data_IF_509495474853
#
_entry.id   IF_509495474853
#
_cell.length_a   1.000
_cell.length_b   1.000
_cell.length_c   1.000
_cell.angle_alpha   90.00
_cell.angle_beta   90.00
_cell.angle_gamma   90.00
#
_symmetry.space_group_name_H-M   'P 1'
#
loop_
_entity.id
_entity.type
_entity.pdbx_description
1 polymer ?
#
# COMPACT_ATOMS: atom_id res chain seq x y z
N UNK A 1 -14.64 -49.83 -9.61
CA UNK A 1 -15.42 -49.03 -9.77
C UNK A 1 -15.26 -48.39 -8.48
N UNK A 2 -14.09 -47.98 -7.91
CA UNK A 2 -13.57 -47.39 -7.25
C UNK A 2 -13.13 -45.87 -6.80
N UNK A 3 -12.62 -45.37 -8.24
CA UNK A 3 -11.53 -43.91 -8.49
C UNK A 3 -12.94 -42.96 -7.97
N UNK A 4 -13.75 -42.63 -8.30
CA UNK A 4 -14.97 -41.56 -8.12
C UNK A 4 -14.92 -41.41 -7.15
N UNK A 5 -14.91 -42.25 -5.55
CA UNK A 5 -15.64 -42.50 -4.46
C UNK A 5 -14.31 -41.89 -3.58
N UNK A 6 -12.97 -42.25 -4.33
CA UNK A 6 -12.03 -42.03 -3.70
C UNK A 6 -11.53 -40.36 -3.68
N UNK A 7 -11.63 -39.93 -5.10
CA UNK A 7 -11.34 -38.26 -5.06
C UNK A 7 -12.21 -37.39 -4.58
N UNK A 8 -13.23 -38.14 -4.54
CA UNK A 8 -14.88 -36.74 -3.40
C UNK A 8 -14.32 -36.91 -1.97
N UNK A 9 -13.51 -38.30 -1.36
CA UNK A 9 -13.24 -38.23 -0.27
C UNK A 9 -12.20 -37.53 -0.22
N UNK A 10 -10.96 -37.33 -0.61
CA UNK A 10 -10.03 -36.20 -0.96
C UNK A 10 -10.64 -35.02 -0.53
N UNK A 11 -10.97 -34.77 -1.73
CA UNK A 11 -11.88 -33.46 -1.76
C UNK A 11 -12.45 -32.94 -0.75
N UNK A 12 -13.45 -33.56 -0.01
CA UNK A 12 -14.12 -33.58 1.17
C UNK A 12 -12.66 -33.46 2.22
N UNK A 13 -12.19 -34.42 2.49
CA UNK A 13 -11.09 -33.95 3.55
C UNK A 13 -10.03 -32.48 3.11
N UNK A 14 -9.33 -31.96 2.04
CA UNK A 14 -9.31 -30.87 1.88
C UNK A 14 -9.97 -29.83 1.90
N UNK A 15 -11.61 -30.03 1.57
CA UNK A 15 -12.18 -28.46 2.05
C UNK A 15 -12.35 -28.51 3.77
N UNK A 16 -12.57 -29.56 4.43
CA UNK A 16 -12.61 -29.36 5.76
C UNK A 16 -11.17 -28.99 6.19
N UNK A 17 -10.16 -29.48 5.58
CA UNK A 17 -8.27 -29.22 6.16
C UNK A 17 -8.70 -27.78 6.27
N UNK A 18 -9.21 -27.26 4.91
CA UNK A 18 -8.88 -25.82 4.30
C UNK A 18 -10.00 -24.63 5.26
N UNK A 19 -11.06 -25.27 5.39
CA UNK A 19 -12.40 -24.27 6.18
C UNK A 19 -11.89 -24.39 7.80
N UNK A 20 -11.08 -25.44 8.49
CA UNK A 20 -10.45 -25.01 9.84
C UNK A 20 -9.23 -24.29 9.82
N UNK A 21 -8.76 -24.00 8.56
CA UNK A 21 -7.14 -23.65 8.33
C UNK A 21 -7.59 -22.21 7.99
N UNK A 22 -8.30 -21.50 7.54
CA UNK A 22 -9.67 -20.42 7.50
C UNK A 22 -9.96 -19.97 8.79
N UNK A 23 -10.66 -20.64 9.61
CA UNK A 23 -11.25 -20.24 10.96
C UNK A 23 -9.99 -19.91 11.77
N UNK A 24 -8.97 -20.88 12.04
CA UNK A 24 -7.54 -20.19 12.82
C UNK A 24 -7.27 -19.07 12.65
N UNK A 25 -7.02 -18.47 11.21
CA UNK A 25 -6.63 -17.72 10.43
C UNK A 25 -7.41 -16.37 11.01
N UNK A 26 -8.55 -16.29 10.86
CA UNK A 26 -9.78 -15.15 11.05
C UNK A 26 -9.52 -15.17 12.99
N UNK A 27 -9.44 -16.45 13.49
CA UNK A 27 -9.17 -15.97 14.60
C UNK A 27 -7.85 -15.29 15.88
N UNK A 28 -6.84 -15.67 14.46
CA UNK A 28 -5.74 -14.90 15.23
C UNK A 28 -6.04 -13.28 14.82
N UNK A 29 -6.23 -13.20 13.18
CA UNK A 29 -6.66 -11.68 13.73
C UNK A 29 -7.48 -11.07 14.45
N UNK A 30 -8.40 -11.62 14.29
CA UNK A 30 -9.62 -10.87 15.45
C UNK A 30 -8.83 -10.93 17.04
N UNK A 31 -7.93 -11.52 17.37
CA UNK A 31 -7.02 -11.92 18.60
C UNK A 31 -5.90 -10.33 18.72
N UNK A 32 -5.87 -10.18 17.42
CA UNK A 32 -4.53 -9.08 16.91
C UNK A 32 -5.23 -7.55 16.70
N UNK A 33 -6.70 -7.63 16.16
CA UNK A 33 -7.27 -6.39 16.53
C UNK A 33 -6.78 -5.18 16.70
N UNK A 34 -6.81 -5.36 18.05
CA UNK A 34 -6.42 -3.88 19.12
C UNK A 34 -4.68 -3.51 18.39
N UNK A 35 -4.04 -4.53 18.69
CA UNK A 35 -2.75 -4.25 17.91
C UNK A 35 -2.06 -3.09 16.55
N UNK A 36 -3.11 -4.25 15.94
CA UNK A 36 -3.31 -3.68 13.96
C UNK A 36 -3.52 -2.24 14.23
N UNK A 37 -4.89 -1.85 15.20
CA UNK A 37 -5.71 -0.68 15.34
C UNK A 37 -4.42 0.45 15.85
N UNK A 38 -3.72 -0.14 17.31
CA UNK A 38 -3.02 0.90 17.48
C UNK A 38 -1.72 1.24 16.31
N UNK A 39 -1.11 0.14 15.56
CA UNK A 39 -0.31 0.23 14.38
C UNK A 39 -0.82 1.65 12.93
N UNK A 40 -2.16 1.13 13.28
CA UNK A 40 -3.01 2.10 11.76
C UNK A 40 -3.14 3.38 12.67
N UNK A 41 -3.21 3.81 13.91
CA UNK A 41 -3.58 4.82 14.68
C UNK A 41 -2.30 5.66 14.45
N UNK A 42 -1.05 5.23 15.08
CA UNK A 42 0.53 5.61 14.98
C UNK A 42 0.88 6.35 13.58
N UNK A 43 0.18 5.01 12.45
CA UNK A 43 0.74 6.00 10.88
C UNK A 43 0.21 7.06 10.51
N UNK A 44 -1.70 7.02 11.41
CA UNK A 44 -2.06 8.40 10.95
C UNK A 44 -2.04 9.48 11.65
N UNK A 45 -0.46 9.41 12.96
CA UNK A 45 -0.73 10.40 13.77
C UNK A 45 0.46 10.94 12.85
N UNK A 46 1.38 10.25 12.43
CA UNK A 46 2.81 10.57 11.61
C UNK A 46 2.53 11.23 10.48
N UNK A 47 1.41 10.66 9.48
CA UNK A 47 1.04 10.89 8.03
C UNK A 47 2.16 11.91 7.48
N UNK A 48 3.20 10.81 6.81
CA UNK A 48 4.12 11.45 5.97
C UNK A 48 4.05 11.51 4.96
N UNK A 49 4.40 12.32 4.07
CA UNK A 49 4.67 12.85 2.81
C UNK A 49 4.99 11.78 1.82
N UNK A 50 4.56 11.55 0.76
CA UNK A 50 5.35 10.67 -0.16
C UNK A 50 6.85 11.34 -0.55
N UNK A 51 8.07 9.66 -0.28
CA UNK A 51 9.37 9.84 -0.15
C UNK A 51 9.77 10.79 1.35
N UNK A 52 8.84 10.57 2.27
CA UNK A 52 9.56 11.44 3.27
C UNK A 52 8.40 10.39 4.47
N UNK A 53 8.49 9.18 4.38
CA UNK A 53 7.94 8.19 5.03
C UNK A 53 8.53 7.60 5.88
N UNK A 54 9.76 8.07 6.74
CA UNK A 54 10.43 7.77 7.30
C UNK A 54 10.28 6.95 8.31
N UNK A 55 9.66 7.72 9.18
CA UNK A 55 8.99 6.99 10.50
C UNK A 55 8.20 5.57 10.35
N UNK A 56 7.15 5.93 9.86
CA UNK A 56 6.10 5.08 8.86
C UNK A 56 6.58 3.88 8.45
N UNK A 57 7.47 4.07 6.80
CA UNK A 57 8.51 2.87 6.91
C UNK A 57 8.97 2.00 8.02
N UNK A 58 9.63 2.47 8.90
CA UNK A 58 11.03 1.90 10.18
C UNK A 58 9.54 1.36 10.98
N UNK A 59 8.89 1.93 11.05
CA UNK A 59 7.43 1.36 12.34
C UNK A 59 6.88 -0.14 11.61
N UNK A 60 6.75 0.02 9.98
CA UNK A 60 6.19 -1.04 9.40
C UNK A 60 7.38 -1.95 9.41
N UNK A 61 8.90 -1.17 9.35
CA UNK A 61 9.74 -2.91 9.07
C UNK A 61 9.96 -3.38 10.55
N UNK A 62 10.54 -2.90 11.67
CA UNK A 62 9.96 -3.02 13.00
C UNK A 62 9.12 -4.35 12.92
N UNK A 63 7.94 -3.49 13.13
CA UNK A 63 7.55 -4.53 13.15
C UNK A 63 7.42 -6.26 12.52
N UNK A 64 7.44 -5.88 11.35
CA UNK A 64 7.57 -7.38 10.73
C UNK A 64 8.93 -8.34 10.77
N UNK A 65 9.79 -7.23 11.81
CA UNK A 65 11.58 -7.97 12.30
C UNK A 65 11.07 -8.38 13.13
N UNK A 66 9.92 -7.70 14.17
CA UNK A 66 9.68 -8.68 15.44
C UNK A 66 8.92 -9.91 15.03
N UNK A 67 8.04 -9.96 13.83
CA UNK A 67 7.65 -10.94 13.47
C UNK A 67 8.10 -12.19 12.77
N UNK A 68 9.67 -11.99 12.53
CA UNK A 68 10.78 -13.13 11.98
C UNK A 68 10.51 -12.93 10.71
N UNK A 69 10.37 -11.94 9.67
CA UNK A 69 10.58 -11.96 8.55
C UNK A 69 11.93 -11.15 8.61
N UNK A 70 12.75 -11.33 7.21
CA UNK A 70 13.46 -11.06 6.60
C UNK A 70 13.31 -9.61 5.86
N UNK A 71 14.27 -8.62 5.77
CA UNK A 71 14.02 -7.52 5.26
C UNK A 71 15.00 -6.66 4.01
N UNK A 72 14.66 -6.52 2.97
CA UNK A 72 15.19 -5.71 2.10
C UNK A 72 15.36 -4.42 2.22
N UNK A 73 16.28 -3.43 3.24
CA UNK A 73 15.58 -2.15 3.22
C UNK A 73 16.11 -1.18 1.80
N UNK A 74 15.30 0.02 1.63
CA UNK A 74 15.98 1.14 0.59
C UNK A 74 15.57 0.55 -0.88
N UNK A 75 15.20 -0.61 -1.14
CA UNK A 75 15.07 -1.06 -2.38
C UNK A 75 14.16 -0.35 -3.23
N UNK A 76 15.25 -0.66 -4.90
CA UNK A 76 15.16 0.31 -6.24
C UNK A 76 15.35 1.75 -5.63
N UNK A 77 16.77 1.96 -5.14
CA UNK A 77 17.21 3.16 -4.93
C UNK A 77 16.18 4.25 -3.66
N UNK A 78 15.33 3.35 -3.33
CA UNK A 78 14.12 4.71 -2.35
C UNK A 78 14.62 3.24 -0.98
N UNK A 79 14.66 5.08 -0.09
CA UNK A 79 15.09 4.84 1.74
C UNK A 79 13.87 4.06 2.34
N UNK A 80 12.57 4.97 1.94
CA UNK A 80 11.49 4.35 2.81
C UNK A 80 10.66 3.16 1.91
N UNK A 81 11.15 2.34 0.96
CA UNK A 81 10.74 1.34 0.05
C UNK A 81 11.60 -0.01 1.15
N UNK A 82 10.89 -1.30 1.06
CA UNK A 82 11.35 -2.02 1.36
C UNK A 82 10.62 -3.32 1.48
N UNK A 83 11.34 -4.69 1.17
CA UNK A 83 10.48 -5.95 1.11
C UNK A 83 10.54 -6.87 2.51
N UNK A 84 9.79 -7.40 2.84
CA UNK A 84 9.88 -8.20 3.82
C UNK A 84 9.40 -9.81 3.72
N UNK A 85 10.05 -10.68 3.92
CA UNK A 85 10.20 -11.92 3.02
C UNK A 85 10.09 -12.95 4.23
N UNK A 86 9.32 -13.67 3.95
CA UNK A 86 9.51 -15.37 4.78
C UNK A 86 8.93 -16.78 4.00
N UNK A 87 9.73 -17.99 4.35
CA UNK A 87 9.35 -18.77 3.82
C UNK A 87 10.54 -19.15 2.71
N UNK A 88 9.84 -20.36 1.92
CA UNK A 88 10.65 -20.80 0.76
C UNK A 88 10.41 -21.97 -0.38
N UNK A 89 10.78 -21.21 -1.40
CA UNK A 89 10.06 -21.93 -2.85
C UNK A 89 9.21 -21.21 -3.33
N UNK A 90 8.07 -21.97 -3.53
CA UNK A 90 6.64 -21.49 -4.82
C UNK A 90 5.51 -21.72 -4.19
N UNK A 91 4.82 -21.01 -4.22
CA UNK A 91 4.49 -19.65 -5.15
C UNK A 91 4.98 -18.93 -4.51
N UNK A 92 5.42 -17.93 -5.14
CA UNK A 92 5.91 -15.86 -4.38
C UNK A 92 4.71 -15.26 -4.91
N UNK A 93 4.04 -15.05 -3.14
CA UNK A 93 3.05 -14.56 -3.08
C UNK A 93 3.29 -13.29 -2.81
N UNK A 94 3.19 -11.85 -3.16
CA UNK A 94 3.58 -10.49 -2.84
C UNK A 94 1.79 -9.99 -2.32
N UNK A 95 1.91 -9.50 -0.78
CA UNK A 95 0.74 -8.32 -0.90
C UNK A 95 1.86 -6.82 -0.93
N UNK A 96 1.10 -6.02 -1.12
CA UNK A 96 1.33 -4.44 -1.38
C UNK A 96 1.24 -3.64 0.26
N UNK A 97 1.95 -2.98 0.56
CA UNK A 97 1.86 -2.09 1.82
C UNK A 97 2.21 -0.31 1.56
N UNK A 98 1.19 0.34 1.05
CA UNK A 98 1.06 1.90 0.52
C UNK A 98 1.02 2.32 1.97
N UNK A 99 1.70 3.64 2.52
CA UNK A 99 1.92 4.20 3.62
C UNK A 99 2.29 5.82 3.78
N UNK A 100 1.91 6.40 1.96
CA UNK A 100 2.16 7.85 2.45
C UNK A 100 0.96 8.52 2.41
N UNK A 101 1.13 9.72 2.90
CA UNK A 101 -0.19 11.06 3.39
C UNK A 101 -0.17 12.26 2.78
N UNK A 102 -1.13 12.73 2.35
CA UNK A 102 -1.64 13.54 1.43
C UNK A 102 -1.42 15.17 1.94
N UNK A 103 -0.72 16.33 1.01
CA UNK A 103 -0.58 17.31 1.45
C UNK A 103 -2.06 17.76 1.64
N UNK A 104 -1.93 19.05 2.84
CA UNK A 104 -2.92 20.12 3.30
C UNK A 104 -4.18 19.37 3.62
N UNK A 105 -4.18 17.99 3.99
CA UNK A 105 -5.32 17.33 4.19
C UNK A 105 -5.18 16.56 5.76
N UNK A 106 -4.29 17.30 6.62
CA UNK A 106 -4.73 17.37 8.16
C UNK A 106 -6.15 17.47 8.82
N UNK A 107 -6.25 16.19 9.59
CA UNK A 107 -7.13 15.80 10.24
C UNK A 107 -8.05 14.82 11.55
N UNK A 108 -8.79 15.45 12.27
CA UNK A 108 -8.74 15.10 12.95
C UNK A 108 -9.12 13.34 13.15
N UNK A 109 -9.40 12.50 13.53
CA UNK A 109 -9.53 10.48 13.20
C UNK A 109 -11.30 10.95 13.74
N UNK A 110 -12.06 11.63 13.13
CA UNK A 110 -13.55 11.51 13.34
C UNK A 110 -14.38 11.87 12.06
N UNK A 111 -15.76 11.17 12.32
CA UNK A 111 -16.46 11.24 10.97
C UNK A 111 -16.68 12.89 10.44
N UNK A 112 -16.88 13.34 11.14
CA UNK A 112 -16.88 15.38 11.08
C UNK A 112 -15.39 15.40 10.30
N UNK A 113 -15.79 16.86 9.88
CA UNK A 113 -14.44 17.58 9.32
C UNK A 113 -13.69 18.50 10.73
N UNK A 114 -12.79 18.04 11.09
CA UNK A 114 -12.24 18.90 12.28
C UNK A 114 -10.17 18.47 11.81
N UNK A 115 -10.09 20.05 11.48
CA UNK A 115 -8.88 20.20 11.19
C UNK A 115 -7.66 20.31 11.99
N UNK A 116 -6.95 19.36 12.09
CA UNK A 116 -6.22 19.08 13.52
C UNK A 116 -4.16 20.72 13.36
N UNK A 117 -4.60 20.77 12.05
CA UNK A 117 -3.71 21.86 11.82
C UNK A 117 -3.14 22.51 10.43
N UNK A 118 -3.89 23.82 9.79
CA UNK A 118 -3.82 24.04 8.36
C UNK A 118 -2.47 23.40 7.79
N UNK A 119 -3.20 23.29 6.54
CA UNK A 119 -1.59 23.38 5.51
C UNK A 119 -0.73 22.13 6.20
N UNK A 120 -1.25 20.88 7.20
CA UNK A 120 -0.19 19.74 7.48
C UNK A 120 -1.08 18.70 6.43
N UNK A 121 -0.07 17.82 6.41
CA UNK A 121 -0.83 16.53 5.68
C UNK A 121 -1.28 15.52 6.48
N UNK A 122 -2.02 14.58 5.89
CA UNK A 122 -3.19 13.58 6.45
C UNK A 122 -3.47 12.87 5.81
N UNK A 123 -3.76 11.26 6.00
CA UNK A 123 -4.32 10.44 5.50
C UNK A 123 -6.25 10.06 5.18
N UNK A 124 -5.93 10.99 3.79
CA UNK A 124 -7.41 11.27 3.47
C UNK A 124 -7.94 10.11 2.53
N UNK A 125 -6.31 9.48 2.03
CA UNK A 125 -6.66 7.76 1.23
C UNK A 125 -6.68 7.14 1.91
N UNK A 126 -6.65 6.65 3.34
CA UNK A 126 -6.67 5.47 3.96
C UNK A 126 -5.83 4.58 4.17
N UNK A 127 -4.49 4.73 3.73
CA UNK A 127 -3.21 4.31 3.65
C UNK A 127 -2.34 3.93 4.92
N UNK A 128 -2.85 4.34 6.11
CA UNK A 128 -2.81 4.33 7.52
C UNK A 128 -3.23 2.61 7.60
N UNK A 129 -4.35 2.65 7.19
CA UNK A 129 -5.30 1.47 6.78
C UNK A 129 -4.70 0.17 5.94
N UNK A 130 -3.96 0.30 4.84
CA UNK A 130 -3.66 -0.36 4.19
C UNK A 130 -2.28 -0.89 4.71
N UNK A 131 -1.26 -0.17 4.73
CA UNK A 131 -0.70 -0.44 5.46
C UNK A 131 -0.36 -1.56 6.52
N UNK A 132 -1.06 -1.16 7.70
CA UNK A 132 -0.91 -1.25 8.40
C UNK A 132 -2.09 -3.43 8.94
N UNK A 133 -3.08 -3.20 7.74
CA UNK A 133 -4.03 -4.34 7.27
C UNK A 133 -3.24 -5.56 5.81
N UNK A 134 -2.44 -4.83 5.29
CA UNK A 134 -0.85 -6.00 4.41
C UNK A 134 -0.10 -6.39 5.65
N UNK A 135 0.32 -6.04 6.95
CA UNK A 135 1.21 -6.24 7.44
C UNK A 135 0.52 -7.08 7.73
N UNK A 136 -0.84 -7.11 8.62
CA UNK A 136 -1.54 -8.20 9.61
C UNK A 136 -1.79 -9.45 8.83
N UNK A 137 -2.38 -9.42 7.29
CA UNK A 137 -2.33 -10.59 6.34
C UNK A 137 -1.29 -11.00 6.10
N UNK A 138 0.03 -10.79 5.95
CA UNK A 138 1.53 -11.43 5.58
C UNK A 138 1.89 -11.74 6.92
N UNK A 139 1.63 -11.41 7.91
CA UNK A 139 1.93 -11.98 9.32
C UNK A 139 0.68 -13.57 9.46
N UNK A 140 -0.56 -13.09 8.81
CA UNK A 140 -1.14 -14.29 9.10
C UNK A 140 -1.24 -15.40 7.89
N UNK A 141 -0.72 -15.17 7.40
CA UNK A 141 -0.32 -16.20 6.25
C UNK A 141 1.18 -16.83 5.99
N UNK A 142 2.00 -16.02 7.06
CA UNK A 142 3.70 -16.75 7.40
C UNK A 142 2.91 -17.64 8.58
N UNK A 143 1.74 -17.43 9.48
CA UNK A 143 1.71 -18.03 10.62
C UNK A 143 1.15 -19.31 10.15
N UNK A 144 -0.02 -19.16 9.08
CA UNK A 144 -0.52 -20.49 9.01
C UNK A 144 0.51 -21.45 7.88
N UNK A 145 1.70 -20.65 7.31
CA UNK A 145 2.68 -21.35 6.55
C UNK A 145 3.53 -22.22 7.61
N UNK A 146 3.77 -21.75 8.74
CA UNK A 146 4.09 -22.47 9.85
C UNK A 146 3.49 -23.58 10.31
N UNK A 147 2.02 -23.66 10.85
CA UNK A 147 1.32 -24.32 11.39
C UNK A 147 0.81 -25.23 10.80
N UNK A 148 0.61 -25.42 9.66
CA UNK A 148 0.16 -26.22 8.20
C UNK A 148 2.04 -27.27 7.90
N UNK A 149 2.54 -26.11 7.87
CA UNK A 149 3.75 -26.97 7.01
C UNK A 149 4.12 -26.96 6.00
N UNK A 150 2.75 -26.00 5.33
CA UNK A 150 2.60 -25.62 3.69
C UNK A 150 3.88 -24.83 3.11
N UNK A 151 4.94 -25.20 1.81
CA UNK A 151 5.61 -24.40 1.48
C UNK A 151 5.38 -23.71 0.44
N UNK A 152 6.01 -22.24 1.19
CA UNK A 152 5.92 -21.13 -0.13
C UNK A 152 6.48 -19.79 0.32
N UNK A 153 6.53 -18.78 -0.42
CA UNK A 153 6.83 -17.67 0.23
C UNK A 153 5.89 -16.61 0.22
N UNK A 154 5.96 -15.93 1.16
CA UNK A 154 5.22 -14.66 1.49
C UNK A 154 6.29 -13.45 1.31
N UNK A 155 5.69 -12.17 0.42
CA UNK A 155 6.69 -11.34 0.61
C UNK A 155 5.69 -10.30 0.50
N UNK A 156 5.73 -8.99 2.11
CA UNK A 156 5.24 -7.72 1.58
C UNK A 156 6.08 -6.53 1.16
N UNK A 157 5.56 -5.98 0.48
CA UNK A 157 6.12 -4.77 -0.29
C UNK A 157 5.71 -3.46 0.26
N UNK A 158 6.83 -3.12 1.23
CA UNK A 158 6.31 -1.54 1.67
C UNK A 158 6.30 -0.32 0.69
N UNK A 159 5.80 0.20 -0.06
CA UNK A 159 5.10 1.20 -1.21
C UNK A 159 4.95 1.94 -1.33
N UNK A 160 6.55 3.06 -1.10
CA UNK A 160 6.22 4.43 -0.61
C UNK A 160 5.43 5.50 -1.93
N UNK A 161 5.18 6.42 -1.78
CA UNK A 161 4.84 8.18 -3.20
C UNK A 161 3.69 7.21 -3.61
N UNK A 162 2.83 6.88 -3.45
CA UNK A 162 0.98 6.57 -4.71
C UNK A 162 1.26 7.54 -5.01
N UNK A 163 0.82 8.50 -4.23
CA UNK A 163 0.04 9.51 -4.69
C UNK A 163 -0.11 10.54 -5.41
N UNK A 164 1.30 10.32 -6.41
CA UNK A 164 1.77 11.30 -7.28
C UNK A 164 3.70 10.56 -7.77
N UNK A 165 4.38 10.66 -6.50
CA UNK A 165 5.56 9.84 -6.67
C UNK A 165 5.67 8.40 -7.64
N UNK A 166 4.80 7.80 -7.91
CA UNK A 166 4.61 6.47 -8.35
C UNK A 166 5.90 5.85 -8.03
N UNK A 167 5.76 5.51 -6.56
CA UNK A 167 7.23 4.42 -6.07
C UNK A 167 7.28 3.11 -6.83
N UNK A 168 5.98 2.75 -6.57
CA UNK A 168 5.96 1.46 -7.59
C UNK A 168 6.30 1.04 -8.72
N UNK A 169 6.31 2.29 -10.11
CA UNK A 169 6.47 2.31 -10.98
C UNK A 169 8.12 1.61 -11.11
N UNK A 170 8.74 2.44 -10.20
CA UNK A 170 10.38 2.24 -9.89
C UNK A 170 11.02 1.00 -9.22
N UNK A 171 10.34 0.80 -8.25
CA UNK A 171 10.02 -1.20 -7.92
C UNK A 171 10.03 -2.14 -8.71
N UNK A 172 8.68 -1.83 -9.98
CA UNK A 172 9.04 -2.70 -11.20
C UNK A 172 10.37 -2.54 -12.26
N UNK A 173 9.96 -1.30 -12.11
CA UNK A 173 11.59 -1.16 -13.51
C UNK A 173 12.99 -1.68 -12.82
N UNK A 174 13.08 -1.62 -11.53
CA UNK A 174 13.84 -2.58 -10.63
C UNK A 174 14.19 -3.73 -10.83
N UNK A 175 13.19 -4.30 -11.33
CA UNK A 175 12.66 -5.97 -11.53
C UNK A 175 12.22 -6.63 -10.09
N UNK A 176 12.16 -5.79 -9.35
CA UNK A 176 11.78 -6.31 -7.53
C UNK A 176 10.44 -7.23 -7.52
N UNK A 177 9.40 -7.15 -8.89
CA UNK A 177 8.13 -8.26 -9.52
C UNK A 177 8.63 -9.38 -10.08
N UNK A 178 9.60 -9.63 -10.93
CA UNK A 178 10.18 -10.76 -12.20
C UNK A 178 9.79 -11.93 -11.41
N UNK A 179 10.17 -12.15 -10.36
CA UNK A 179 10.07 -13.78 -9.72
C UNK A 179 9.05 -13.92 -8.90
N UNK A 180 7.79 -12.77 -8.53
CA UNK A 180 6.51 -12.92 -7.84
C UNK A 180 5.22 -13.76 -8.78
N UNK A 181 4.91 -14.84 -8.51
CA UNK A 181 3.91 -15.48 -9.10
C UNK A 181 2.46 -14.58 -8.83
N UNK A 182 2.01 -13.98 -7.77
CA UNK A 182 0.92 -13.96 -7.54
C UNK A 182 1.07 -12.10 -6.46
N UNK A 183 0.40 -10.90 -6.64
CA UNK A 183 0.70 -9.73 -6.28
C UNK A 183 -0.73 -9.88 -5.90
N UNK A 184 -1.14 -9.78 -4.47
CA UNK A 184 -2.15 -8.70 -3.62
C UNK A 184 -2.58 -7.39 -3.44
N UNK A 185 -3.34 -6.80 -3.76
CA UNK A 185 -3.92 -5.40 -3.36
C UNK A 185 -5.29 -5.43 -2.72
N UNK A 186 -5.01 -4.84 -1.74
CA UNK A 186 -6.49 -4.25 -1.34
C UNK A 186 -6.43 -2.32 -1.09
N UNK A 187 -7.75 -1.69 -1.37
CA UNK A 187 -7.84 -0.38 -0.83
C UNK A 187 -8.98 -0.05 0.13
N UNK A 188 -8.95 0.61 1.14
CA UNK A 188 -9.93 1.06 2.15
C UNK A 188 -10.84 1.72 1.45
N UNK A 189 -11.90 1.60 1.55
CA UNK A 189 -13.12 2.25 1.17
C UNK A 189 -14.72 1.95 2.00
N UNK A 190 -15.33 2.60 1.91
CA UNK A 190 -16.94 2.37 3.10
C UNK A 190 -17.30 1.37 2.62
N UNK A 191 -17.04 0.39 2.13
CA UNK A 191 -17.81 -0.86 1.78
C UNK A 191 -16.35 -1.67 1.39
N UNK A 192 -16.97 -3.13 1.70
CA UNK A 192 -16.09 -4.29 1.21
C UNK A 192 -16.60 -4.66 0.05
N UNK A 193 -16.13 -4.80 -0.83
CA UNK A 193 -16.06 -5.48 -2.32
C UNK A 193 -14.79 -5.99 -3.12
N UNK A 194 -14.84 -7.13 -3.69
CA UNK A 194 -13.49 -7.88 -4.52
C UNK A 194 -14.55 -7.74 -5.82
N UNK A 195 -13.40 -6.67 -6.45
CA UNK A 195 -13.72 -6.66 -8.28
C UNK A 195 -12.70 -7.05 -9.06
N UNK A 196 -12.85 -7.46 -10.48
CA UNK A 196 -11.85 -7.76 -11.26
C UNK A 196 -11.44 -6.40 -12.17
N UNK A 197 -12.31 -5.65 -11.84
CA UNK A 197 -12.50 -3.78 -12.68
C UNK A 197 -10.77 -3.39 -12.84
N UNK A 198 -10.37 -2.78 -13.34
CA UNK A 198 -9.06 -2.19 -13.79
C UNK A 198 -8.99 -0.42 -13.50
N UNK A 199 -7.93 -0.42 -12.88
CA UNK A 199 -8.29 1.34 -13.00
C UNK A 199 -7.85 1.92 -14.22
N UNK A 200 -7.60 3.48 -14.36
CA UNK A 200 -7.41 4.41 -15.25
C UNK A 200 -6.06 4.97 -15.21
N UNK A 201 -5.41 4.43 -16.96
CA UNK A 201 -4.25 4.84 -16.86
C UNK A 201 -3.95 6.61 -16.75
N UNK A 202 -2.92 6.98 -15.78
CA UNK A 202 -2.57 8.01 -15.47
C UNK A 202 -1.36 8.71 -15.73
N UNK A 203 -1.68 10.06 -16.66
CA UNK A 203 -0.14 10.98 -16.94
C UNK A 203 -0.44 12.44 -16.62
N UNK A 204 0.84 12.36 -15.53
CA UNK A 204 0.54 14.12 -15.39
C UNK A 204 1.44 14.31 -15.94
N UNK A 205 1.65 16.01 -16.28
CA UNK A 205 2.24 17.38 -17.22
C UNK A 205 2.53 18.13 -16.29
N UNK A 206 3.58 19.11 -16.71
CA UNK A 206 3.97 20.27 -15.18
C UNK A 206 4.20 21.34 -16.76
N UNK A 207 3.24 22.03 -17.21
CA UNK A 207 3.73 23.11 -18.42
C UNK A 207 4.26 24.52 -17.39
N UNK A 208 5.08 25.06 -18.28
CA UNK A 208 5.76 26.55 -17.72
C UNK A 208 5.73 27.75 -18.31
N UNK A 209 4.63 28.77 -18.41
CA UNK A 209 4.69 29.55 -19.31
C UNK A 209 5.88 30.59 -18.72
N UNK A 210 6.41 31.19 -20.09
CA UNK A 210 7.43 32.29 -19.66
C UNK A 210 6.92 33.94 -20.55
N UNK A 211 7.00 34.73 -19.90
CA UNK A 211 5.91 35.68 -21.05
C UNK A 211 7.12 36.71 -20.32
N UNK A 212 6.59 38.07 -21.46
CA UNK A 212 7.14 39.67 -20.72
C UNK A 212 6.55 40.66 -19.90
N UNK A 213 6.71 40.64 -19.04
CA UNK A 213 5.91 41.91 -18.21
C UNK A 213 6.12 43.40 -18.77
N UNK A 214 5.11 44.09 -18.84
CA UNK A 214 4.29 45.40 -19.21
C UNK A 214 3.62 45.92 -18.17
N UNK A 215 3.64 47.13 -18.21
CA UNK A 215 2.58 48.01 -17.69
C UNK A 215 1.05 47.47 -18.36
N UNK A 216 -0.02 47.14 -17.68
CA UNK A 216 -1.19 46.60 -17.86
C UNK A 216 -1.87 47.34 -19.11
N UNK A 217 -2.20 49.09 -18.53
CA UNK A 217 -2.79 49.62 -18.86
C UNK A 217 -2.09 50.77 -20.06
N UNK A 218 -0.93 51.16 -19.77
CA UNK A 218 0.18 51.77 -20.29
C UNK A 218 1.11 51.31 -21.75
N UNK A 219 1.14 49.89 -21.59
CA UNK A 219 1.72 49.69 -22.98
C UNK A 219 1.69 48.15 -23.03
N UNK A 220 0.61 47.82 -22.96
CA UNK A 220 -0.03 45.92 -23.11
C UNK A 220 1.11 45.29 -24.56
N UNK A 221 0.92 46.30 -25.57
CA UNK A 221 1.45 45.64 -26.78
C UNK A 221 3.20 45.47 -26.45
N UNK A 222 3.41 45.88 -25.70
CA UNK A 222 5.27 45.74 -25.18
C UNK A 222 5.22 44.24 -24.12
N UNK A 223 4.34 43.74 -23.32
CA UNK A 223 3.83 42.50 -23.15
C UNK A 223 3.89 41.44 -23.56
N UNK A 224 4.21 40.08 -23.18
CA UNK A 224 3.87 38.91 -23.76
C UNK A 224 3.24 38.04 -22.63
N UNK A 225 1.95 38.00 -21.87
CA UNK A 225 1.21 37.81 -20.89
C UNK A 225 1.40 36.42 -20.93
N UNK A 226 2.05 35.89 -19.58
CA UNK A 226 2.14 34.55 -19.41
C UNK A 226 0.78 34.23 -18.84
N UNK A 227 -0.01 34.79 -18.75
CA UNK A 227 -1.54 34.14 -18.27
C UNK A 227 -2.07 33.60 -19.35
N UNK A 228 -2.42 34.83 -20.03
CA UNK A 228 -3.02 34.43 -21.40
C UNK A 228 -2.68 33.40 -22.13
N UNK A 229 -1.36 32.86 -22.16
CA UNK A 229 -0.97 31.71 -22.62
C UNK A 229 -1.63 30.49 -21.85
N UNK A 230 -1.64 30.45 -20.53
CA UNK A 230 -2.31 29.44 -19.36
C UNK A 230 -3.62 29.33 -19.39
N UNK A 231 -4.40 30.48 -20.12
CA UNK A 231 -6.02 30.42 -20.41
C UNK A 231 -6.33 30.10 -21.80
N UNK A 232 -5.43 30.16 -22.88
CA UNK A 232 -5.59 29.31 -23.97
C UNK A 232 -5.64 27.73 -24.32
N UNK A 233 -4.87 27.07 -23.25
CA UNK A 233 -4.38 25.86 -23.70
C UNK A 233 -5.74 25.01 -23.07
#
# INVERSE_FOLDING_TARGET
MFKPIFYIIIFIILSIENGIASDDVIRFLDSKSEDYAAMSKTIWSLAELGYQEKETSKLMQSHLEQENFSIDYGVAEIPTAFIASYGSGKPIIAILAEMDALPGLSQDAKPERKIIKEGMPGHACGHHLFGAGSIAAAVAVKNWLIETGTTGTIRLYGTPAEEGGSGKVYMVRAGLFDDVDIVMHWHPSDKNDASPASSLANKSAKFRFYGIAAHAAAAPEKGRSALDAVESM
#
